data_IF_630657195209
#
_entry.id   IF_630657195209
#
_cell.length_a   1.000
_cell.length_b   1.000
_cell.length_c   1.000
_cell.angle_alpha   90.00
_cell.angle_beta   90.00
_cell.angle_gamma   90.00
#
_symmetry.space_group_name_H-M   'P 1'
#
loop_
_entity.id
_entity.type
_entity.pdbx_description
1 polymer ?
#
# COMPACT_ATOMS: atom_id res chain seq x y z
N UNK A 1 64.77 65.41 59.52
CA UNK A 1 65.13 65.78 61.46
C UNK A 1 63.57 65.83 60.94
N UNK A 2 62.24 65.57 62.18
CA UNK A 2 62.72 64.06 63.25
C UNK A 2 61.14 63.70 63.00
N UNK A 3 61.19 62.29 63.32
CA UNK A 3 60.67 61.98 64.31
C UNK A 3 59.71 62.39 65.45
N UNK A 4 58.80 62.39 66.24
CA UNK A 4 58.19 60.68 66.50
C UNK A 4 56.49 60.87 66.40
N UNK A 5 55.89 60.50 67.03
CA UNK A 5 55.70 59.12 67.47
C UNK A 5 54.48 57.95 67.69
N UNK A 6 54.20 56.78 67.90
CA UNK A 6 53.86 55.87 68.17
C UNK A 6 52.50 56.37 69.34
N UNK A 7 51.17 56.01 68.98
CA UNK A 7 50.26 55.29 70.19
C UNK A 7 49.41 54.36 69.85
N UNK A 8 49.60 53.49 70.71
CA UNK A 8 48.69 52.43 70.66
C UNK A 8 47.42 52.66 70.80
N UNK A 9 46.60 51.75 70.16
CA UNK A 9 45.18 51.57 70.33
C UNK A 9 44.89 50.20 70.20
N UNK A 10 43.91 49.72 71.11
CA UNK A 10 43.96 47.86 71.47
C UNK A 10 43.07 47.60 70.52
N UNK A 11 43.76 46.20 70.35
CA UNK A 11 42.78 45.24 69.37
C UNK A 11 41.69 44.38 70.62
N UNK A 12 40.49 45.14 70.01
CA UNK A 12 39.23 44.62 70.66
C UNK A 12 38.03 45.13 70.35
N UNK A 13 37.73 44.50 68.63
CA UNK A 13 36.66 44.50 68.01
C UNK A 13 36.37 43.46 66.60
N UNK A 14 37.14 42.68 66.96
CA UNK A 14 37.26 41.63 65.46
C UNK A 14 36.57 40.53 65.64
N UNK A 15 35.99 40.30 66.47
CA UNK A 15 34.72 38.81 67.12
C UNK A 15 33.74 38.88 66.78
N UNK A 16 33.14 39.77 66.67
CA UNK A 16 31.30 40.09 66.43
C UNK A 16 31.38 40.23 64.67
N UNK A 17 31.68 40.37 64.07
CA UNK A 17 31.52 40.61 62.73
C UNK A 17 31.66 39.03 62.26
N UNK A 18 32.00 38.62 62.27
CA UNK A 18 32.21 37.01 61.93
C UNK A 18 30.76 35.82 61.95
N UNK A 19 30.47 36.28 63.41
CA UNK A 19 29.35 35.24 63.61
C UNK A 19 28.03 35.93 63.19
N UNK A 20 27.95 37.26 62.71
CA UNK A 20 26.74 37.91 62.45
C UNK A 20 26.08 37.55 60.62
N UNK A 21 27.21 37.54 59.89
CA UNK A 21 27.73 37.37 58.72
C UNK A 21 27.25 35.50 58.02
N UNK A 22 27.43 34.90 59.23
CA UNK A 22 27.61 33.14 59.03
C UNK A 22 25.75 32.67 59.29
N UNK A 23 25.07 33.60 60.21
CA UNK A 23 24.01 33.28 59.95
C UNK A 23 22.50 33.97 59.21
N UNK A 24 23.10 35.04 58.45
CA UNK A 24 22.64 35.72 57.57
C UNK A 24 22.72 34.66 56.45
N UNK A 25 23.84 33.89 56.33
CA UNK A 25 23.70 32.93 54.88
C UNK A 25 23.01 31.74 54.76
N UNK A 26 22.37 30.89 56.24
CA UNK A 26 21.79 30.36 56.22
C UNK A 26 20.02 30.14 55.47
N UNK A 27 19.87 31.73 55.10
CA UNK A 27 18.54 32.01 55.04
C UNK A 27 17.85 31.95 53.33
N UNK A 28 19.35 32.48 52.52
CA UNK A 28 19.34 32.41 51.44
C UNK A 28 18.61 31.10 51.02
N UNK A 29 17.30 31.61 50.70
CA UNK A 29 16.14 30.66 50.10
C UNK A 29 17.23 30.27 48.52
N UNK A 30 17.84 29.21 47.82
CA UNK A 30 18.38 28.60 47.12
C UNK A 30 16.80 29.23 45.54
N UNK A 31 17.41 29.99 44.64
CA UNK A 31 16.42 30.31 43.41
C UNK A 31 16.13 29.02 42.97
N UNK A 32 14.53 29.17 42.71
CA UNK A 32 13.90 28.13 42.34
C UNK A 32 14.72 27.17 41.36
N UNK A 33 15.62 25.88 41.49
CA UNK A 33 16.28 25.47 40.95
C UNK A 33 15.26 25.73 38.90
N UNK A 34 16.03 26.39 38.28
CA UNK A 34 15.26 26.28 37.07
C UNK A 34 15.16 24.71 36.32
N UNK A 35 14.16 24.27 36.26
CA UNK A 35 14.08 23.36 35.45
C UNK A 35 14.46 23.56 34.12
N UNK A 36 15.41 23.42 33.87
CA UNK A 36 15.55 23.33 32.09
C UNK A 36 14.59 22.05 31.92
N UNK A 37 13.79 22.72 31.80
CA UNK A 37 12.93 21.27 30.55
C UNK A 37 13.14 21.47 29.19
N UNK A 38 14.51 20.99 29.25
CA UNK A 38 14.80 20.50 27.95
C UNK A 38 13.17 20.01 27.22
N UNK A 39 12.80 20.76 26.70
CA UNK A 39 11.66 20.87 25.76
C UNK A 39 12.74 20.02 24.75
N UNK A 40 12.88 18.69 24.52
CA UNK A 40 13.90 17.72 23.81
C UNK A 40 13.01 18.36 22.84
N UNK A 41 14.32 18.31 21.58
CA UNK A 41 14.77 18.48 20.10
C UNK A 41 13.21 17.38 19.22
N UNK A 42 12.34 17.31 19.63
CA UNK A 42 10.80 16.95 19.74
C UNK A 42 10.36 17.57 18.81
N UNK A 43 11.12 18.70 18.07
CA UNK A 43 9.90 19.51 17.49
C UNK A 43 10.21 18.87 15.66
N UNK A 44 10.62 17.30 16.09
CA UNK A 44 9.88 16.59 14.99
C UNK A 44 8.46 16.24 15.87
N UNK A 45 8.36 15.85 16.76
CA UNK A 45 7.10 15.48 17.13
C UNK A 45 5.81 16.57 16.52
N UNK A 46 5.86 17.87 16.08
CA UNK A 46 5.21 18.80 15.84
C UNK A 46 5.44 18.36 14.43
N UNK A 47 5.58 17.77 13.70
CA UNK A 47 5.45 17.88 12.05
C UNK A 47 3.92 17.67 11.99
N UNK A 48 3.23 18.63 11.09
CA UNK A 48 1.85 18.89 11.16
C UNK A 48 1.40 17.81 10.76
N UNK A 49 0.60 17.08 10.99
CA UNK A 49 -0.14 16.31 10.57
C UNK A 49 -0.50 15.95 8.94
N UNK A 50 -0.69 17.21 8.49
CA UNK A 50 -1.05 17.49 6.65
C UNK A 50 0.67 16.40 5.91
N UNK A 51 1.58 16.99 6.70
CA UNK A 51 2.51 15.60 5.93
C UNK A 51 2.50 14.42 5.83
N UNK A 52 1.54 14.02 7.20
CA UNK A 52 1.53 12.43 7.34
C UNK A 52 0.39 11.90 6.40
N UNK A 53 -0.36 12.40 6.10
CA UNK A 53 -1.72 12.16 5.32
C UNK A 53 -1.65 12.48 3.47
N UNK A 54 -0.30 13.06 3.05
CA UNK A 54 -0.53 13.57 1.90
C UNK A 54 -0.49 11.56 0.90
N UNK A 55 -1.33 11.52 1.19
CA UNK A 55 -1.81 10.18 -0.02
C UNK A 55 -1.23 10.42 -1.54
N UNK A 56 0.09 10.27 -1.25
CA UNK A 56 0.76 10.08 -2.52
C UNK A 56 0.03 8.85 -3.64
N UNK A 57 -0.96 9.17 -4.65
CA UNK A 57 -1.80 8.67 -5.35
C UNK A 57 -1.31 8.20 -6.60
N UNK A 58 -1.53 7.38 -7.67
CA UNK A 58 -0.32 6.35 -8.51
C UNK A 58 0.35 7.39 -9.14
N UNK A 59 1.76 7.75 -9.33
CA UNK A 59 2.81 8.04 -10.24
C UNK A 59 2.37 7.46 -11.58
N UNK A 60 3.12 8.62 -12.31
CA UNK A 60 3.28 8.25 -13.91
C UNK A 60 3.38 7.28 -14.44
N UNK A 61 4.25 6.61 -13.93
CA UNK A 61 5.52 5.76 -13.84
C UNK A 61 4.16 4.46 -13.45
N UNK A 62 3.64 4.32 -12.65
CA UNK A 62 2.91 3.24 -12.19
C UNK A 62 1.76 3.27 -13.57
N UNK A 63 1.00 4.39 -13.53
CA UNK A 63 0.10 4.42 -14.41
C UNK A 63 0.77 3.79 -15.91
N UNK A 64 1.60 4.02 -16.42
CA UNK A 64 2.44 3.46 -17.87
C UNK A 64 2.40 2.30 -17.52
N UNK A 65 2.98 1.65 -16.22
CA UNK A 65 2.84 -0.13 -16.19
C UNK A 65 1.77 -0.58 -16.24
N UNK A 66 0.90 -0.10 -15.61
CA UNK A 66 -1.16 -0.72 -15.59
C UNK A 66 -1.24 -0.66 -16.83
N UNK A 67 -0.82 0.37 -18.00
CA UNK A 67 -1.83 0.33 -18.98
C UNK A 67 -1.25 -0.27 -20.02
N UNK A 68 0.53 -0.15 -20.18
CA UNK A 68 1.28 -1.51 -21.06
C UNK A 68 0.92 -2.83 -20.76
N UNK A 69 0.96 -3.53 -19.23
CA UNK A 69 0.64 -4.41 -19.10
C UNK A 69 -1.02 -4.96 -19.17
N UNK A 70 -1.83 -4.20 -19.08
CA UNK A 70 -3.56 -4.28 -19.59
C UNK A 70 -3.55 -4.32 -21.12
N UNK A 71 -2.82 -3.13 -21.64
CA UNK A 71 -2.80 -3.63 -23.24
C UNK A 71 -2.49 -4.79 -23.68
N UNK A 72 -1.22 -5.15 -23.15
CA UNK A 72 -0.58 -6.51 -24.00
C UNK A 72 -1.78 -7.84 -23.59
N UNK A 73 -2.24 -7.76 -22.23
CA UNK A 73 -3.24 -8.66 -22.13
C UNK A 73 -4.26 -8.89 -22.89
N UNK A 74 -4.93 -7.46 -23.22
CA UNK A 74 -5.98 -7.09 -24.08
C UNK A 74 -5.39 -7.84 -25.49
N UNK A 75 -4.38 -7.10 -25.85
CA UNK A 75 -4.02 -7.97 -27.08
C UNK A 75 -3.61 -9.50 -27.31
N UNK A 76 -3.11 -9.61 -26.20
CA UNK A 76 -2.87 -11.13 -26.77
C UNK A 76 -4.23 -12.56 -26.36
N UNK A 77 -4.77 -11.98 -25.77
CA UNK A 77 -6.18 -12.67 -25.51
C UNK A 77 -6.97 -12.19 -26.52
N UNK A 78 -6.76 -11.08 -27.20
CA UNK A 78 -7.98 -10.75 -28.75
C UNK A 78 -7.59 -11.59 -29.87
N UNK A 79 -5.98 -11.17 -30.04
CA UNK A 79 -5.12 -12.27 -31.00
C UNK A 79 -5.27 -14.14 -31.14
N UNK A 80 -5.27 -14.08 -29.81
CA UNK A 80 -5.16 -15.74 -29.70
C UNK A 80 -6.87 -16.47 -30.03
N UNK A 81 -7.54 -15.30 -29.62
CA UNK A 81 -9.50 -15.74 -30.33
C UNK A 81 -9.79 -15.21 -31.38
N UNK A 82 -9.14 -14.80 -31.81
CA UNK A 82 -9.31 -14.45 -33.46
C UNK A 82 -8.34 -15.55 -34.47
N UNK A 83 -6.96 -15.81 -33.57
CA UNK A 83 -6.66 -17.16 -34.28
C UNK A 83 -7.47 -18.58 -34.30
N UNK A 84 -7.45 -18.75 -32.94
CA UNK A 84 -9.05 -19.64 -32.61
C UNK A 84 -9.85 -19.76 -33.83
N UNK A 85 -10.54 -18.59 -33.63
CA UNK A 85 -12.03 -18.62 -34.59
C UNK A 85 -11.27 -18.58 -35.66
N UNK A 86 -10.58 -18.14 -36.18
CA UNK A 86 -10.35 -18.54 -37.90
C UNK A 86 -9.91 -19.85 -37.78
N UNK A 87 -9.47 -20.94 -37.19
CA UNK A 87 -9.37 -21.86 -37.77
C UNK A 87 -10.34 -22.98 -37.02
N UNK A 88 -10.30 -22.99 -35.75
CA UNK A 88 -11.31 -24.14 -35.54
C UNK A 88 -12.83 -23.82 -35.80
N UNK A 89 -14.06 -24.05 -36.46
CA UNK A 89 -15.55 -23.88 -36.30
C UNK A 89 -16.17 -23.81 -34.73
N UNK A 90 -17.06 -23.30 -34.43
CA UNK A 90 -17.84 -23.59 -33.62
C UNK A 90 -18.30 -24.67 -32.87
N UNK A 91 -17.86 -25.48 -31.58
CA UNK A 91 -18.04 -26.56 -31.26
C UNK A 91 -17.40 -28.07 -31.59
N UNK A 92 -16.23 -27.30 -32.64
CA UNK A 92 -15.21 -28.18 -32.64
C UNK A 92 -14.23 -28.41 -31.88
N UNK A 93 -13.18 -29.46 -31.50
CA UNK A 93 -12.61 -29.56 -30.78
C UNK A 93 -10.86 -30.27 -31.26
N UNK A 94 -9.75 -29.57 -30.56
CA UNK A 94 -8.25 -30.23 -31.19
C UNK A 94 -8.02 -30.83 -29.81
N UNK A 95 -7.65 -32.08 -29.88
CA UNK A 95 -7.19 -32.75 -28.56
C UNK A 95 -5.55 -32.42 -28.81
N UNK A 96 -4.79 -31.91 -27.43
CA UNK A 96 -3.67 -31.43 -27.79
C UNK A 96 -3.00 -32.42 -26.84
N UNK A 97 -2.80 -32.40 -25.68
CA UNK A 97 -1.77 -33.18 -24.85
C UNK A 97 -2.50 -33.32 -23.11
N UNK A 98 -2.90 -34.59 -23.05
CA UNK A 98 -3.45 -35.17 -22.03
C UNK A 98 -5.11 -34.40 -21.51
N UNK A 99 -5.43 -33.87 -20.38
CA UNK A 99 -6.61 -34.04 -20.41
C UNK A 99 -6.66 -32.27 -20.78
N UNK A 100 -5.97 -31.76 -21.59
CA UNK A 100 -6.03 -30.36 -22.48
C UNK A 100 -6.36 -30.59 -23.89
N UNK A 101 -7.38 -29.38 -24.41
CA UNK A 101 -7.81 -29.24 -25.91
C UNK A 101 -8.20 -27.96 -26.21
N UNK A 102 -8.18 -27.86 -27.63
CA UNK A 102 -8.77 -26.77 -28.03
C UNK A 102 -9.81 -26.48 -28.37
N UNK A 103 -11.09 -25.72 -27.74
CA UNK A 103 -12.80 -26.06 -27.91
C UNK A 103 -12.85 -25.14 -28.13
N UNK A 104 -13.34 -24.78 -29.03
CA UNK A 104 -13.85 -23.49 -29.68
C UNK A 104 -15.29 -23.32 -28.52
N UNK A 105 -15.69 -22.78 -27.69
CA UNK A 105 -17.20 -22.81 -27.57
C UNK A 105 -17.53 -21.08 -27.24
N UNK A 106 -18.42 -20.30 -27.01
CA UNK A 106 -19.27 -19.64 -27.05
C UNK A 106 -19.75 -19.39 -26.12
N UNK A 107 -19.53 -18.37 -25.41
CA UNK A 107 -19.65 -18.36 -23.17
C UNK A 107 -20.80 -17.01 -23.24
N UNK A 108 -22.16 -17.26 -23.08
CA UNK A 108 -22.78 -16.05 -22.51
C UNK A 108 -22.86 -15.12 -21.30
N UNK A 109 -22.84 -16.39 -20.63
CA UNK A 109 -22.86 -15.79 -19.36
C UNK A 109 -21.16 -15.85 -18.77
N UNK A 110 -21.19 -15.72 -17.27
CA UNK A 110 -20.25 -15.65 -16.46
C UNK A 110 -19.64 -17.46 -16.00
N UNK A 111 -18.60 -17.87 -15.32
CA UNK A 111 -18.70 -19.47 -15.19
C UNK A 111 -19.62 -20.04 -14.22
N UNK A 112 -19.67 -21.19 -14.84
CA UNK A 112 -20.23 -22.06 -14.28
C UNK A 112 -22.08 -21.71 -14.94
N UNK A 113 -21.84 -20.75 -15.48
CA UNK A 113 -23.54 -20.66 -16.70
C UNK A 113 -24.25 -19.88 -15.82
N UNK A 114 -23.68 -18.95 -14.67
CA UNK A 114 -24.16 -18.04 -14.10
C UNK A 114 -24.41 -16.50 -15.13
N UNK A 115 -25.93 -15.90 -14.65
CA UNK A 115 -26.10 -14.86 -15.78
C UNK A 115 -26.00 -15.58 -17.94
N UNK A 116 -26.18 -16.64 -17.80
CA UNK A 116 -26.05 -17.28 -18.97
C UNK A 116 -27.33 -16.34 -20.38
N UNK A 117 -28.18 -15.86 -19.45
CA UNK A 117 -29.22 -15.18 -20.34
C UNK A 117 -29.59 -13.60 -19.98
N UNK A 118 -28.18 -12.92 -19.55
CA UNK A 118 -28.52 -11.70 -19.03
C UNK A 118 -26.71 -10.76 -19.33
N UNK A 119 -26.11 -11.11 -20.89
CA UNK A 119 -24.99 -10.89 -20.86
C UNK A 119 -24.68 -8.49 -20.96
N UNK A 120 -25.82 -8.54 -20.61
CA UNK A 120 -26.02 -6.53 -20.48
C UNK A 120 -25.44 -7.02 -19.19
N UNK A 121 -26.20 -7.14 -18.44
CA UNK A 121 -25.89 -7.27 -17.06
C UNK A 121 -23.98 -7.91 -15.62
N UNK A 122 -24.02 -8.27 -17.02
CA UNK A 122 -22.86 -8.85 -16.59
C UNK A 122 -21.54 -7.67 -17.26
N UNK A 123 -21.86 -7.20 -18.43
CA UNK A 123 -21.35 -5.82 -18.90
C UNK A 123 -21.25 -4.64 -18.08
N UNK A 124 -22.52 -4.76 -17.37
CA UNK A 124 -22.70 -3.62 -16.54
C UNK A 124 -21.82 -3.35 -15.23
N UNK A 125 -21.89 -4.79 -14.26
CA UNK A 125 -21.09 -5.79 -13.51
C UNK A 125 -19.38 -5.05 -13.69
N UNK A 126 -19.20 -5.87 -14.80
CA UNK A 126 -17.53 -5.72 -15.28
C UNK A 126 -17.49 -4.67 -15.58
N UNK A 127 -18.00 -3.83 -16.04
CA UNK A 127 -17.41 -2.05 -16.70
C UNK A 127 -17.25 -1.40 -14.93
N UNK A 128 -18.52 -1.93 -13.82
CA UNK A 128 -18.38 -1.28 -12.69
C UNK A 128 -16.96 -1.37 -11.92
N UNK A 129 -17.04 -2.91 -11.85
CA UNK A 129 -15.34 -3.39 -11.23
C UNK A 129 -14.55 -3.10 -11.80
N UNK A 130 -14.09 -2.55 -13.16
CA UNK A 130 -12.84 -2.33 -13.47
C UNK A 130 -13.11 -0.52 -12.92
N UNK A 131 -14.07 0.01 -13.38
CA UNK A 131 -13.84 1.40 -12.99
C UNK A 131 -13.47 1.55 -11.41
N UNK A 132 -14.17 0.56 -10.60
CA UNK A 132 -13.70 0.55 -9.03
C UNK A 132 -12.14 0.21 -9.29
N UNK A 133 -11.62 -0.82 -9.62
CA UNK A 133 -10.15 -0.82 -9.61
C UNK A 133 -9.43 0.10 -10.16
N UNK A 134 -9.78 0.85 -10.91
CA UNK A 134 -9.21 2.17 -11.54
C UNK A 134 -9.44 3.38 -10.33
N UNK A 135 -10.70 3.54 -9.84
CA UNK A 135 -10.66 4.13 -8.61
C UNK A 135 -9.58 4.30 -7.28
N UNK A 136 -9.52 2.70 -6.97
CA UNK A 136 -8.74 2.46 -6.30
C UNK A 136 -7.45 2.09 -6.54
N UNK A 137 -6.90 2.10 -8.08
CA UNK A 137 -5.41 2.31 -8.15
C UNK A 137 -4.98 3.62 -8.03
N UNK A 138 -5.81 4.81 -8.15
CA UNK A 138 -5.10 6.14 -8.36
C UNK A 138 -5.53 6.62 -6.97
N UNK A 139 -5.75 5.67 -5.91
CA UNK A 139 -5.47 5.86 -4.53
C UNK A 139 -4.95 5.56 -3.55
N UNK A 140 -3.78 4.01 -4.10
CA UNK A 140 -3.27 3.09 -3.48
C UNK A 140 -1.77 3.31 -4.34
N UNK A 141 -1.57 3.04 -5.28
CA UNK A 141 -0.64 2.52 -6.17
C UNK A 141 0.90 2.55 -5.81
N UNK A 142 1.14 3.89 -4.95
CA UNK A 142 2.47 3.91 -4.65
C UNK A 142 2.62 3.10 -3.11
N UNK A 143 1.99 2.40 -2.73
CA UNK A 143 1.93 1.52 -1.85
C UNK A 143 2.81 0.06 -2.08
N UNK A 144 2.41 -0.48 -3.11
CA UNK A 144 3.51 -1.79 -3.49
C UNK A 144 4.23 -1.65 -5.08
N UNK A 145 4.58 -2.12 -5.24
CA UNK A 145 5.46 -2.30 -6.52
C UNK A 145 4.53 -3.20 -7.70
N UNK A 146 4.14 -4.36 -6.96
CA UNK A 146 3.46 -5.38 -7.57
C UNK A 146 1.80 -4.88 -8.36
N UNK A 147 1.28 -4.00 -7.67
CA UNK A 147 0.01 -3.16 -7.76
C UNK A 147 -0.35 -3.06 -9.26
N UNK A 148 0.14 -2.32 -9.69
CA UNK A 148 0.64 -2.18 -11.22
C UNK A 148 0.07 -3.27 -12.59
N UNK A 149 1.16 -4.58 -11.91
CA UNK A 149 1.39 -5.63 -12.70
C UNK A 149 -0.25 -6.59 -12.30
N UNK A 150 -0.50 -6.32 -10.99
CA UNK A 150 -1.63 -7.38 -11.01
C UNK A 150 -2.93 -6.62 -11.02
N UNK A 151 -3.03 -5.60 -11.08
CA UNK A 151 -4.23 -4.59 -11.39
C UNK A 151 -4.24 -5.11 -13.09
N UNK A 152 -2.79 -5.25 -13.81
CA UNK A 152 -2.72 -4.63 -14.88
C UNK A 152 -3.53 -5.59 -15.78
N UNK A 153 -2.73 -6.73 -15.17
CA UNK A 153 -3.71 -8.00 -15.53
C UNK A 153 -5.39 -8.11 -15.29
N UNK A 154 -5.83 -7.98 -14.31
CA UNK A 154 -6.93 -8.05 -13.34
C UNK A 154 -7.77 -7.13 -14.64
N UNK A 155 -7.32 -5.95 -14.99
CA UNK A 155 -8.17 -4.95 -16.18
C UNK A 155 -8.28 -5.53 -17.22
N UNK A 156 -6.77 -5.64 -17.79
CA UNK A 156 -6.84 -6.28 -19.08
C UNK A 156 -7.61 -7.45 -19.93
N UNK A 157 -7.83 -8.28 -18.55
CA UNK A 157 -8.42 -9.29 -18.88
C UNK A 157 -10.08 -9.63 -18.46
N UNK A 158 -10.27 -8.21 -17.80
CA UNK A 158 -11.70 -8.03 -17.33
C UNK A 158 -12.31 -7.45 -19.10
N UNK A 159 -11.46 -5.93 -19.39
CA UNK A 159 -11.66 -5.64 -20.48
C UNK A 159 -11.63 -6.19 -21.71
N UNK A 160 -10.91 -7.19 -22.02
CA UNK A 160 -11.20 -7.64 -22.99
C UNK A 160 -11.98 -9.13 -23.50
N UNK A 161 -12.43 -9.36 -21.78
CA UNK A 161 -14.00 -10.54 -22.06
C UNK A 161 -14.90 -8.87 -22.09
N UNK A 162 -14.90 -8.15 -21.73
CA UNK A 162 -15.61 -7.07 -22.19
C UNK A 162 -16.32 -6.38 -23.41
N UNK A 163 -14.95 -6.56 -24.16
CA UNK A 163 -14.88 -6.09 -25.49
C UNK A 163 -15.38 -6.98 -26.33
N UNK A 164 -15.41 -8.67 -26.24
CA UNK A 164 -15.83 -9.22 -26.77
C UNK A 164 -17.54 -9.65 -26.61
N UNK A 165 -18.36 -9.73 -25.06
CA UNK A 165 -19.37 -9.24 -24.85
C UNK A 165 -20.06 -8.41 -25.89
N UNK A 166 -19.72 -6.69 -25.91
CA UNK A 166 -19.84 -5.86 -26.66
C UNK A 166 -20.25 -5.79 -28.02
N UNK A 167 -19.22 -6.74 -28.45
CA UNK A 167 -18.95 -6.39 -29.85
C UNK A 167 -19.75 -8.19 -30.73
N UNK A 168 -19.66 -8.95 -29.49
CA UNK A 168 -20.54 -9.96 -30.20
C UNK A 168 -21.67 -10.91 -29.63
N UNK A 169 -22.05 -10.23 -28.07
CA UNK A 169 -22.98 -10.70 -27.07
C UNK A 169 -22.77 -11.77 -26.39
N UNK A 170 -21.22 -12.68 -26.31
CA UNK A 170 -20.98 -13.36 -25.56
C UNK A 170 -19.47 -13.34 -25.48
N UNK A 171 -18.65 -14.21 -25.04
CA UNK A 171 -17.51 -14.60 -25.16
C UNK A 171 -16.55 -15.95 -25.63
N UNK A 172 -15.82 -15.76 -26.81
CA UNK A 172 -15.45 -16.60 -27.39
C UNK A 172 -13.90 -17.34 -26.52
N UNK A 173 -14.15 -18.93 -25.70
CA UNK A 173 -13.59 -19.72 -24.64
C UNK A 173 -13.01 -20.51 -25.24
N UNK A 174 -11.77 -21.54 -25.35
CA UNK A 174 -10.84 -22.17 -26.21
C UNK A 174 -9.82 -23.02 -25.58
N UNK A 175 -9.75 -22.63 -24.36
CA UNK A 175 -8.93 -23.56 -23.18
C UNK A 175 -10.03 -24.59 -22.85
N UNK A 176 -9.83 -25.70 -22.89
CA UNK A 176 -11.09 -26.73 -22.30
C UNK A 176 -9.66 -27.55 -21.46
N UNK A 177 -10.47 -27.71 -20.65
CA UNK A 177 -9.97 -28.92 -19.52
C UNK A 177 -11.09 -29.97 -18.90
N UNK A 178 -10.38 -31.00 -19.10
CA UNK A 178 -11.94 -32.07 -19.19
C UNK A 178 -12.56 -31.89 -17.94
N UNK A 179 -11.74 -31.39 -16.98
CA UNK A 179 -13.78 -31.09 -15.81
C UNK A 179 -13.59 -30.12 -15.20
N UNK A 180 -13.30 -28.44 -15.96
CA UNK A 180 -13.44 -27.59 -15.64
C UNK A 180 -13.94 -26.54 -16.71
N UNK A 181 -14.62 -25.57 -17.17
CA UNK A 181 -15.52 -25.05 -18.06
C UNK A 181 -14.15 -24.72 -18.83
N UNK A 182 -14.51 -24.55 -20.12
CA UNK A 182 -13.96 -23.59 -20.79
C UNK A 182 -13.63 -22.42 -20.81
N UNK A 183 -12.51 -21.89 -20.59
CA UNK A 183 -11.76 -20.54 -20.96
C UNK A 183 -10.94 -20.18 -21.46
N UNK A 184 -10.82 -18.97 -21.23
CA UNK A 184 -9.33 -17.95 -22.34
C UNK A 184 -8.39 -17.43 -21.77
N UNK A 185 -7.63 -17.05 -22.48
CA UNK A 185 -6.44 -16.24 -21.82
C UNK A 185 -6.72 -14.66 -21.13
N UNK A 186 -7.79 -14.37 -21.27
CA UNK A 186 -8.48 -13.28 -20.60
C UNK A 186 -8.43 -13.33 -19.64
N UNK A 187 -9.42 -14.86 -18.80
CA UNK A 187 -9.61 -15.43 -17.70
C UNK A 187 -8.24 -15.71 -17.16
N UNK A 188 -7.43 -15.86 -17.89
CA UNK A 188 -5.80 -16.62 -16.93
C UNK A 188 -5.27 -15.65 -16.77
N UNK A 189 -5.37 -14.44 -17.08
CA UNK A 189 -5.16 -12.89 -16.41
C UNK A 189 -5.41 -12.36 -15.19
N UNK A 190 -7.02 -12.45 -15.07
CA UNK A 190 -7.50 -12.34 -14.37
C UNK A 190 -7.25 -13.50 -12.83
N UNK A 191 -7.28 -14.26 -13.33
CA UNK A 191 -6.91 -15.52 -12.23
C UNK A 191 -5.40 -14.93 -11.62
N UNK A 192 -4.28 -15.00 -12.48
CA UNK A 192 -2.73 -14.41 -11.89
C UNK A 192 -2.87 -13.41 -11.63
N UNK A 193 -3.71 -12.25 -12.10
CA UNK A 193 -3.57 -11.25 -11.30
C UNK A 193 -4.04 -11.19 -10.12
N UNK A 194 -5.60 -11.86 -10.03
CA UNK A 194 -5.48 -11.87 -8.39
C UNK A 194 -4.82 -12.88 -7.99
N UNK A 195 -4.14 -14.03 -8.31
CA UNK A 195 -3.03 -14.35 -7.49
C UNK A 195 -2.19 -13.80 -6.60
N UNK A 196 -1.90 -12.84 -7.55
CA UNK A 196 -0.58 -11.83 -7.30
C UNK A 196 -1.30 -10.79 -6.28
N UNK A 197 -2.33 -10.29 -6.33
CA UNK A 197 -3.23 -9.60 -5.42
C UNK A 197 -2.99 -9.86 -4.43
N UNK A 198 -3.59 -10.93 -4.07
CA UNK A 198 -3.24 -11.76 -2.89
C UNK A 198 -2.20 -12.00 -2.16
N UNK A 199 -1.30 -12.49 -2.87
CA UNK A 199 0.44 -12.65 -2.76
C UNK A 199 0.70 -11.87 -2.19
N UNK A 200 0.87 -10.48 -2.33
CA UNK A 200 0.99 -8.96 -2.05
C UNK A 200 0.18 -8.82 -0.50
N UNK A 201 -0.58 -9.17 -0.56
CA UNK A 201 -1.55 -8.39 0.71
C UNK A 201 -0.97 -9.71 2.12
N UNK A 202 -0.57 -10.64 1.85
CA UNK A 202 -0.16 -11.64 2.63
C UNK A 202 1.13 -11.39 3.09
N UNK A 203 2.51 -11.37 1.82
CA UNK A 203 3.56 -10.42 2.25
C UNK A 203 3.39 -9.28 3.00
N UNK A 204 3.11 -8.55 2.81
CA UNK A 204 2.22 -7.30 3.75
C UNK A 204 2.37 -7.27 5.12
N UNK A 205 1.19 -8.37 5.81
CA UNK A 205 1.09 -8.32 6.83
C UNK A 205 1.78 -9.37 7.38
N UNK A 206 2.59 -10.20 6.80
CA UNK A 206 3.69 -10.68 7.58
C UNK A 206 5.14 -9.56 7.85
N UNK A 207 5.25 -8.37 7.14
CA UNK A 207 6.83 -7.43 8.09
C UNK A 207 5.98 -6.27 8.59
N UNK A 208 4.84 -5.96 9.54
CA UNK A 208 4.54 -5.77 10.19
C UNK A 208 4.85 -6.28 11.67
N UNK A 209 5.82 -5.78 12.55
CA UNK A 209 6.47 -5.65 13.56
C UNK A 209 5.41 -5.80 14.82
N UNK A 210 4.94 -7.18 15.47
CA UNK A 210 4.65 -7.05 16.58
C UNK A 210 4.93 -6.13 17.96
N UNK A 211 4.93 -5.31 17.67
CA UNK A 211 5.08 -4.25 18.99
C UNK A 211 4.99 -5.10 20.34
N UNK A 212 5.98 -6.13 20.74
CA UNK A 212 6.16 -6.59 21.80
C UNK A 212 5.68 -5.86 22.90
N UNK A 213 4.59 -6.09 23.75
CA UNK A 213 4.85 -5.60 25.11
C UNK A 213 5.69 -5.55 25.86
N UNK A 214 6.55 -4.52 25.97
CA UNK A 214 7.56 -4.05 26.84
C UNK A 214 7.43 -5.03 28.38
N UNK A 215 7.92 -5.80 29.36
CA UNK A 215 7.50 -6.15 30.60
C UNK A 215 7.68 -4.82 31.45
N UNK A 216 6.57 -4.71 31.74
CA UNK A 216 6.18 -3.75 33.34
C UNK A 216 7.54 -4.39 34.39
N UNK A 217 8.49 -3.34 34.14
CA UNK A 217 9.24 -3.35 35.42
C UNK A 217 8.80 -2.91 36.78
N UNK A 218 8.42 -4.46 37.42
CA UNK A 218 8.17 -4.06 38.76
C UNK A 218 9.50 -3.53 39.60
N UNK A 219 9.20 -2.09 40.11
CA UNK A 219 10.27 -1.53 41.12
C UNK A 219 9.63 -2.01 42.45
#
# INVERSE_FOLDING_TARGET
MTEPARSDIPRRAAASEGEASHTLRRNAVDPPRRIDVRVGSSTNALQPISSAERRVGAGLSQWVALLVIAGTAIVADQLTKSIVSMRLPIGDAVATIGPFSIHHVQNSGIAFGLFAHSTTAVIFLTGGAVAAMLVFFSRTAQRHPLLPVALGLVIGGSVANLIDRVRLGHVNDFLDFAYWPAFNLADTFIVVGVGLLFASFVASDRTSPHLGTAPLSRS
#
